data_IF_921784902611
#
_entry.id   IF_921784902611
#
_cell.length_a   1.000
_cell.length_b   1.000
_cell.length_c   1.000
_cell.angle_alpha   90.00
_cell.angle_beta   90.00
_cell.angle_gamma   90.00
#
_symmetry.space_group_name_H-M   'P 1'
#
loop_
_entity.id
_entity.type
_entity.pdbx_description
1 polymer ?
#
# COMPACT_ATOMS: atom_id res chain seq x y z
N UNK A 1 9.30 -8.98 -33.79
CA UNK A 1 9.32 -7.50 -33.17
C UNK A 1 7.82 -7.44 -32.57
N UNK A 2 6.35 -7.95 -33.37
CA UNK A 2 5.40 -7.43 -32.99
C UNK A 2 4.47 -8.57 -31.27
N UNK A 3 5.73 -9.28 -31.21
CA UNK A 3 5.25 -10.52 -30.05
C UNK A 3 5.63 -10.07 -28.92
N UNK A 4 6.72 -9.26 -29.03
CA UNK A 4 7.36 -8.26 -28.01
C UNK A 4 6.86 -7.21 -27.54
N UNK A 5 5.84 -6.34 -28.75
CA UNK A 5 5.23 -4.77 -28.45
C UNK A 5 4.01 -5.57 -27.72
N UNK A 6 3.66 -6.80 -28.18
CA UNK A 6 1.90 -7.34 -27.46
C UNK A 6 2.06 -7.23 -26.13
N UNK A 7 3.74 -8.28 -25.69
CA UNK A 7 3.40 -8.23 -24.79
C UNK A 7 4.14 -7.19 -23.69
N UNK A 8 4.63 -6.19 -24.28
CA UNK A 8 4.65 -5.65 -23.35
C UNK A 8 3.66 -4.35 -23.55
N UNK A 9 2.80 -3.96 -24.37
CA UNK A 9 1.62 -3.60 -24.03
C UNK A 9 0.46 -4.09 -22.86
N UNK A 10 1.05 -5.35 -23.19
CA UNK A 10 -0.26 -5.88 -21.89
C UNK A 10 0.65 -6.16 -20.50
N UNK A 11 1.59 -6.38 -20.32
CA UNK A 11 2.12 -5.86 -18.80
C UNK A 11 2.49 -4.96 -18.66
N UNK A 12 2.23 -3.73 -19.52
CA UNK A 12 1.81 -2.08 -18.31
C UNK A 12 0.66 -1.99 -18.22
N UNK A 13 -0.45 -2.47 -19.01
CA UNK A 13 -2.10 -2.16 -18.48
C UNK A 13 -2.43 -3.03 -17.39
N UNK A 14 -1.43 -4.44 -17.29
CA UNK A 14 -1.43 -5.22 -15.57
C UNK A 14 -1.23 -4.12 -14.68
N UNK A 15 -0.13 -3.53 -15.04
CA UNK A 15 0.50 -2.91 -13.99
C UNK A 15 -0.54 -1.60 -13.55
N UNK A 16 -0.79 -0.61 -14.07
CA UNK A 16 -1.54 0.22 -14.32
C UNK A 16 -2.60 -0.39 -13.32
N UNK A 17 -3.76 -2.10 -13.91
CA UNK A 17 -5.28 -2.23 -13.04
C UNK A 17 -4.66 -2.58 -11.67
N UNK A 18 -3.37 -3.10 -11.39
CA UNK A 18 -3.00 -3.79 -10.31
C UNK A 18 -2.42 -2.06 -9.41
N UNK A 19 -2.32 -1.22 -9.94
CA UNK A 19 -2.07 0.18 -9.13
C UNK A 19 -3.33 1.01 -8.92
N UNK A 20 -4.45 0.55 -9.86
CA UNK A 20 -5.67 1.16 -9.58
C UNK A 20 -6.75 0.01 -8.53
N UNK A 21 -6.10 -0.84 -8.19
CA UNK A 21 -6.43 -1.59 -7.51
C UNK A 21 -6.04 -1.30 -6.14
N UNK A 22 -4.47 -1.47 -5.83
CA UNK A 22 -4.05 -0.80 -4.48
C UNK A 22 -4.52 0.59 -4.28
N UNK A 23 -4.56 1.67 -5.05
CA UNK A 23 -5.38 2.93 -4.48
C UNK A 23 -7.28 2.72 -3.95
N UNK A 24 -7.37 1.54 -4.36
CA UNK A 24 -8.60 1.22 -4.31
C UNK A 24 -8.57 0.44 -2.49
N UNK A 25 -7.54 -0.07 -2.30
CA UNK A 25 -7.30 -0.89 -1.54
C UNK A 25 -6.87 -0.02 -0.41
N UNK A 26 -6.21 0.60 -0.62
CA UNK A 26 -5.19 1.89 0.41
C UNK A 26 -6.68 3.17 0.63
N UNK A 27 -7.31 3.10 -0.09
CA UNK A 27 -8.66 4.12 0.47
C UNK A 27 -9.61 3.12 1.24
N UNK A 28 -9.71 2.01 1.26
CA UNK A 28 -10.43 1.63 2.01
C UNK A 28 -10.16 1.32 3.42
N UNK A 29 -8.20 1.31 3.26
CA UNK A 29 -7.68 1.15 4.50
C UNK A 29 -7.77 2.47 5.51
N UNK A 30 -7.70 3.47 4.94
CA UNK A 30 -7.50 4.99 5.34
C UNK A 30 -8.87 5.04 5.73
N UNK A 31 -9.89 4.28 5.20
CA UNK A 31 -11.63 5.02 5.84
C UNK A 31 -11.60 3.73 6.71
N UNK A 32 -11.00 2.58 6.85
CA UNK A 32 -11.47 2.18 7.87
C UNK A 32 -10.68 2.62 9.38
N UNK A 33 -9.51 2.71 8.85
CA UNK A 33 -8.70 2.88 10.03
C UNK A 33 -8.79 4.56 10.71
N UNK A 34 -9.17 5.60 9.51
CA UNK A 34 -10.16 6.63 10.20
C UNK A 34 -11.07 6.34 10.76
N UNK A 35 -12.12 5.10 10.46
CA UNK A 35 -13.48 5.04 11.91
C UNK A 35 -13.07 4.71 13.21
N UNK A 36 -11.73 3.76 12.90
CA UNK A 36 -10.97 3.09 14.45
C UNK A 36 -10.44 4.41 15.25
N UNK A 37 -9.59 5.68 14.35
CA UNK A 37 -8.82 6.76 15.60
C UNK A 37 -10.09 7.63 15.32
N UNK A 38 -11.72 7.75 15.12
CA UNK A 38 -12.31 8.33 15.65
C UNK A 38 -12.47 8.25 16.70
N UNK A 39 -13.18 6.83 16.58
CA UNK A 39 -13.80 5.81 17.27
C UNK A 39 -13.31 6.05 18.59
N UNK A 40 -11.63 6.34 18.67
CA UNK A 40 -10.77 6.05 19.66
C UNK A 40 -10.67 7.67 20.34
N UNK A 41 -10.64 8.73 19.53
CA UNK A 41 -10.71 9.86 19.76
C UNK A 41 -11.92 10.67 20.52
N UNK A 42 -13.16 10.11 19.93
CA UNK A 42 -14.29 10.73 20.23
C UNK A 42 -15.16 10.13 21.66
N UNK A 43 -14.29 8.62 21.57
CA UNK A 43 -14.89 8.06 22.51
C UNK A 43 -13.66 7.88 24.03
N UNK A 44 -12.54 8.70 23.74
CA UNK A 44 -11.83 8.83 24.81
C UNK A 44 -11.39 7.77 25.52
N UNK A 45 -10.64 6.79 25.02
CA UNK A 45 -10.70 5.40 25.23
C UNK A 45 -10.89 5.27 26.82
N UNK A 46 -12.08 4.02 26.90
CA UNK A 46 -11.70 3.14 27.98
C UNK A 46 -11.05 3.12 29.07
N UNK A 47 -11.65 4.42 29.53
CA UNK A 47 -10.99 4.80 31.12
C UNK A 47 -12.06 3.97 32.24
N UNK A 48 -13.27 3.40 31.80
CA UNK A 48 -14.64 3.52 32.86
C UNK A 48 -14.76 1.87 32.57
N UNK A 49 -14.02 1.23 33.89
CA UNK A 49 -14.32 -0.24 34.46
C UNK A 49 -12.94 -0.16 35.26
N UNK A 50 -13.70 -0.48 36.76
CA UNK A 50 -12.61 -0.03 37.96
C UNK A 50 -11.07 0.01 37.79
N UNK A 51 -10.70 -1.07 37.02
CA UNK A 51 -9.47 -1.38 36.70
C UNK A 51 -8.43 -0.38 35.76
N UNK A 52 -8.88 0.79 35.42
CA UNK A 52 -8.41 1.81 34.54
C UNK A 52 -7.03 1.07 33.70
N UNK A 53 -6.87 -0.08 33.17
CA UNK A 53 -6.32 -0.59 31.79
C UNK A 53 -6.46 0.03 30.62
N UNK A 54 -5.79 0.92 30.08
CA UNK A 54 -6.03 1.39 29.04
C UNK A 54 -6.17 0.15 27.74
N UNK A 55 -7.18 -0.40 27.40
CA UNK A 55 -7.62 -1.24 26.20
C UNK A 55 -7.08 -1.13 25.27
N UNK A 56 -6.89 0.21 24.75
CA UNK A 56 -6.09 -0.18 23.11
C UNK A 56 -5.32 1.33 23.36
N UNK A 57 -4.28 1.47 23.15
CA UNK A 57 -3.65 2.33 23.32
C UNK A 57 -3.48 3.40 22.30
N UNK A 58 -3.38 4.75 21.76
CA UNK A 58 -3.77 5.44 21.42
C UNK A 58 -2.32 5.87 20.19
N UNK A 59 -1.50 5.57 20.79
CA UNK A 59 -0.19 5.69 19.84
C UNK A 59 -0.24 4.63 19.12
N UNK A 60 -0.60 3.34 18.90
CA UNK A 60 -1.17 2.42 17.64
C UNK A 60 -1.83 3.02 16.79
N UNK A 61 -3.33 3.40 17.64
CA UNK A 61 -4.24 4.05 16.35
C UNK A 61 -3.23 5.25 15.69
N UNK A 62 -2.51 5.97 15.49
CA UNK A 62 -2.18 7.22 15.18
C UNK A 62 -1.18 6.59 13.93
N UNK A 63 -0.31 5.41 14.89
CA UNK A 63 0.79 4.74 13.43
C UNK A 63 0.06 4.23 12.98
N UNK A 64 -1.01 3.51 12.97
CA UNK A 64 -1.74 2.80 11.73
C UNK A 64 -2.40 3.78 10.72
N UNK A 65 -2.53 4.75 11.06
CA UNK A 65 -3.35 5.93 10.72
C UNK A 65 -2.51 6.76 9.57
N UNK A 66 -1.21 6.78 10.15
CA UNK A 66 -0.37 7.61 9.18
C UNK A 66 0.22 6.54 8.33
N UNK A 67 0.15 5.33 8.44
CA UNK A 67 1.14 4.08 7.71
C UNK A 67 -0.51 4.10 6.87
N UNK A 68 -1.67 3.97 6.84
CA UNK A 68 -2.51 4.14 5.92
C UNK A 68 -2.47 4.93 4.68
N UNK A 69 -2.44 6.61 5.60
CA UNK A 69 -2.15 7.66 4.91
C UNK A 69 -0.73 7.35 3.93
N UNK A 70 0.31 6.97 4.22
CA UNK A 70 1.59 6.68 3.60
C UNK A 70 1.17 5.65 2.47
N UNK A 71 -0.02 4.61 2.79
CA UNK A 71 0.61 3.54 1.84
C UNK A 71 -0.79 4.38 0.88
N UNK A 72 -1.43 5.21 1.10
CA UNK A 72 -2.26 5.86 0.24
C UNK A 72 -2.03 7.39 -0.87
N UNK A 73 -0.80 7.55 -0.17
CA UNK A 73 -0.11 8.45 -1.37
C UNK A 73 0.86 7.86 -2.14
N UNK A 74 1.58 6.79 -1.48
CA UNK A 74 2.24 5.76 -2.60
C UNK A 74 1.19 4.89 -3.22
N UNK A 75 0.44 4.44 -2.80
CA UNK A 75 -0.62 4.12 -4.29
C UNK A 75 -0.85 4.95 -5.61
N UNK A 76 -1.72 6.15 -5.11
CA UNK A 76 -1.71 7.28 -5.77
C UNK A 76 -0.45 8.08 -6.61
N UNK A 77 0.57 8.22 -6.48
CA UNK A 77 1.93 8.75 -7.01
C UNK A 77 2.15 7.40 -7.45
N UNK A 78 1.88 5.93 -7.81
CA UNK A 78 2.58 5.36 -8.46
C UNK A 78 1.48 5.28 -9.55
N UNK A 79 0.07 5.25 -9.38
CA UNK A 79 -0.84 5.50 -10.56
C UNK A 79 0.29 6.78 -11.37
N UNK A 80 0.51 7.92 -10.90
CA UNK A 80 1.00 9.02 -11.35
C UNK A 80 2.21 8.67 -12.49
N UNK A 81 3.04 7.78 -12.11
CA UNK A 81 4.54 7.88 -12.32
C UNK A 81 4.27 6.52 -13.26
N UNK A 82 3.25 5.59 -13.52
CA UNK A 82 2.39 4.41 -14.54
C UNK A 82 2.56 5.90 -15.89
N UNK A 83 1.68 6.69 -15.93
CA UNK A 83 0.50 7.11 -16.56
C UNK A 83 2.08 8.14 -17.31
N UNK A 84 2.73 8.72 -16.30
CA UNK A 84 3.75 9.93 -16.79
C UNK A 84 4.92 8.94 -17.88
N UNK A 85 5.01 7.65 -17.88
CA UNK A 85 5.63 6.95 -18.43
C UNK A 85 5.29 6.64 -19.44
N UNK A 86 3.86 6.24 -19.85
CA UNK A 86 3.10 5.68 -21.21
C UNK A 86 3.24 7.31 -21.93
N UNK A 87 3.00 8.52 -21.26
CA UNK A 87 3.01 9.32 -22.70
C UNK A 87 4.36 9.66 -23.03
N UNK A 88 5.55 9.29 -22.24
CA UNK A 88 7.10 9.87 -22.42
C UNK A 88 7.81 8.69 -23.79
N UNK A 89 7.08 7.57 -23.88
CA UNK A 89 7.74 7.01 -24.97
C UNK A 89 7.63 7.84 -26.26
N UNK A 90 7.15 8.90 -26.51
CA UNK A 90 6.56 9.49 -27.84
C UNK A 90 8.34 10.98 -27.65
N UNK A 91 9.19 11.11 -26.24
CA UNK A 91 9.45 12.09 -26.25
C UNK A 91 11.44 12.04 -25.79
N UNK A 92 12.29 12.06 -26.50
CA UNK A 92 13.62 11.87 -26.14
C UNK A 92 14.47 13.05 -25.93
N UNK A 93 15.06 12.88 -24.50
CA UNK A 93 15.93 13.83 -24.23
C UNK A 93 16.81 13.11 -23.27
N UNK A 94 18.18 13.22 -23.37
CA UNK A 94 18.84 12.53 -22.76
C UNK A 94 19.24 12.96 -20.42
N UNK A 95 18.85 14.13 -20.82
CA UNK A 95 18.81 14.71 -19.35
C UNK A 95 17.73 14.42 -18.66
N UNK A 96 16.37 13.73 -19.09
CA UNK A 96 15.27 13.57 -18.45
C UNK A 96 15.80 12.03 -18.20
N UNK A 97 16.67 11.40 -18.81
CA UNK A 97 16.75 9.72 -18.83
C UNK A 97 17.17 9.35 -17.28
N UNK A 98 18.24 11.04 -16.81
CA UNK A 98 19.35 10.36 -15.79
C UNK A 98 18.16 10.48 -14.36
N UNK A 99 17.08 11.64 -14.12
CA UNK A 99 16.44 12.01 -13.38
C UNK A 99 15.51 10.83 -13.01
N UNK A 100 14.86 10.36 -13.96
CA UNK A 100 13.80 9.31 -13.90
C UNK A 100 13.98 7.90 -13.50
N UNK A 101 15.48 7.78 -13.65
CA UNK A 101 15.83 6.81 -13.01
C UNK A 101 15.83 6.31 -11.35
N UNK A 102 17.02 7.86 -11.19
CA UNK A 102 16.39 8.18 -9.93
C UNK A 102 15.11 8.43 -9.33
N UNK A 103 14.41 8.52 -9.55
CA UNK A 103 13.01 8.80 -9.34
C UNK A 103 12.23 7.32 -9.05
N UNK A 104 12.62 6.41 -10.05
CA UNK A 104 12.20 4.74 -10.38
C UNK A 104 12.77 4.35 -9.20
N UNK A 105 14.11 4.40 -9.06
CA UNK A 105 14.88 3.86 -7.73
C UNK A 105 14.22 4.24 -6.52
N UNK A 106 14.13 5.33 -6.08
CA UNK A 106 13.69 5.95 -4.82
C UNK A 106 12.00 5.56 -4.90
N UNK A 107 11.30 5.18 -5.61
CA UNK A 107 10.04 4.92 -5.63
C UNK A 107 9.86 3.27 -4.98
N UNK A 108 10.42 2.47 -5.89
CA UNK A 108 10.74 1.51 -5.42
C UNK A 108 10.95 1.03 -3.81
N UNK A 109 12.49 1.52 -3.32
CA UNK A 109 12.54 1.58 -2.03
C UNK A 109 11.22 1.92 -1.05
N UNK A 110 10.94 3.35 -1.38
CA UNK A 110 9.37 3.36 -0.72
C UNK A 110 8.27 2.34 -0.80
N UNK A 111 7.98 1.75 -2.27
CA UNK A 111 7.42 0.59 -2.32
C UNK A 111 7.88 -0.32 -1.33
N UNK A 112 8.73 -0.81 -1.21
CA UNK A 112 9.62 -2.28 0.25
C UNK A 112 9.06 -1.35 1.40
N UNK A 113 9.93 0.01 1.54
CA UNK A 113 9.07 0.05 3.15
C UNK A 113 7.53 -0.20 3.09
N UNK A 114 6.64 0.31 2.02
CA UNK A 114 5.35 -0.06 2.34
C UNK A 114 4.94 -1.05 2.64
N UNK A 115 5.45 -2.61 1.81
CA UNK A 115 5.36 -3.79 2.41
C UNK A 115 5.85 -4.17 3.68
N UNK A 116 6.44 -4.01 4.41
CA UNK A 116 7.36 -4.02 5.49
C UNK A 116 6.11 -3.21 6.17
N UNK A 117 6.25 -2.46 6.39
CA UNK A 117 5.22 -1.53 7.24
C UNK A 117 3.70 -2.43 6.85
N UNK A 118 3.03 -2.30 5.97
CA UNK A 118 1.68 -3.63 5.68
C UNK A 118 1.72 -4.66 6.67
N UNK A 119 2.83 -5.36 6.33
CA UNK A 119 3.05 -6.54 7.13
C UNK A 119 2.93 -6.16 8.80
N UNK A 120 3.68 -5.46 9.32
CA UNK A 120 3.83 -4.70 10.98
C UNK A 120 2.54 -4.56 11.22
N UNK A 121 1.96 -3.50 10.35
CA UNK A 121 0.36 -3.52 10.50
C UNK A 121 -0.62 -4.49 10.68
N UNK A 122 -0.11 -5.07 10.01
CA UNK A 122 -1.39 -6.77 9.99
C UNK A 122 -0.97 -7.27 11.02
N UNK A 123 0.17 -7.41 11.84
CA UNK A 123 0.57 -8.18 12.89
C UNK A 123 0.39 -7.57 14.14
N UNK A 124 0.09 -6.15 14.20
CA UNK A 124 -0.54 -5.17 15.30
C UNK A 124 -2.09 -5.22 15.19
N UNK A 125 -2.67 -5.42 14.06
CA UNK A 125 -4.00 -5.49 13.98
C UNK A 125 -4.42 -6.67 14.83
N UNK A 126 -3.63 -8.11 14.11
CA UNK A 126 -3.93 -8.93 14.23
C UNK A 126 -4.12 -9.39 15.76
N UNK A 127 -2.77 -8.64 16.60
CA UNK A 127 -2.59 -9.08 18.35
C UNK A 127 -3.54 -8.23 18.95
N UNK A 128 -4.02 -6.84 18.35
CA UNK A 128 -4.96 -6.22 19.22
C UNK A 128 -6.39 -6.59 19.40
N UNK A 129 -6.69 -7.66 17.96
CA UNK A 129 -8.23 -8.00 17.68
C UNK A 129 -8.03 -9.83 18.93
N UNK A 130 -6.99 -9.82 19.42
CA UNK A 130 -7.14 -11.09 20.60
C UNK A 130 -7.49 -10.44 21.95
N UNK A 131 -6.50 -8.99 21.80
CA UNK A 131 -6.39 -8.43 23.49
C UNK A 131 -7.79 -8.34 23.61
N UNK A 132 -8.19 -8.06 22.44
CA UNK A 132 -9.55 -6.88 22.36
C UNK A 132 -11.21 -8.39 22.63
N UNK A 133 -10.61 -9.12 22.13
CA UNK A 133 -12.11 -10.43 21.64
C UNK A 133 -12.61 -11.40 23.38
N UNK A 134 -11.53 -11.51 24.08
CA UNK A 134 -12.36 -11.76 25.43
C UNK A 134 -13.58 -10.67 25.31
N UNK A 135 -13.21 -9.32 25.30
CA UNK A 135 -14.23 -8.29 25.81
C UNK A 135 -15.81 -8.17 25.09
N UNK A 136 -15.51 -8.84 23.79
CA UNK A 136 -15.91 -8.47 22.39
C UNK A 136 -17.22 -9.81 23.13
N UNK A 137 -17.31 -10.98 23.83
CA UNK A 137 -18.13 -11.95 24.38
C UNK A 137 -18.77 -11.91 25.10
N UNK A 138 -17.85 -11.76 26.57
CA UNK A 138 -18.56 -11.91 27.66
C UNK A 138 -18.04 -10.58 28.65
N UNK A 139 -18.43 -9.52 28.48
CA UNK A 139 -18.11 -8.47 28.99
C UNK A 139 -19.57 -7.61 29.64
N UNK A 140 -19.75 -7.25 30.65
CA UNK A 140 -20.84 -6.12 31.70
C UNK A 140 -20.10 -4.97 31.83
N UNK A 141 -20.51 -4.01 31.00
CA UNK A 141 -21.83 -4.01 30.53
C UNK A 141 -22.77 -4.27 29.10
N UNK A 142 -23.52 -4.56 28.76
CA UNK A 142 -23.93 -4.80 27.61
C UNK A 142 -23.37 -3.84 26.12
N UNK A 143 -23.49 -2.54 26.71
CA UNK A 143 -23.23 -1.59 25.92
C UNK A 143 -21.42 -1.86 25.74
N UNK A 144 -20.73 -1.28 26.74
CA UNK A 144 -19.28 -2.12 26.23
C UNK A 144 -18.71 -3.54 25.90
N UNK A 145 -19.64 -4.14 25.83
CA UNK A 145 -19.40 -5.71 25.07
C UNK A 145 -20.02 -4.86 23.54
N UNK A 146 -20.79 -4.38 22.80
CA UNK A 146 -21.31 -4.03 21.53
C UNK A 146 -20.28 -3.44 20.91
N UNK A 147 -19.27 -2.09 21.99
CA UNK A 147 -18.25 -1.48 21.53
C UNK A 147 -17.17 -2.34 21.04
N UNK A 148 -16.77 -3.44 21.98
CA UNK A 148 -15.57 -3.85 21.70
C UNK A 148 -15.43 -5.07 20.86
N UNK A 149 -17.10 -5.77 20.63
CA UNK A 149 -17.20 -6.42 19.41
C UNK A 149 -17.08 -5.39 17.99
N UNK A 150 -17.79 -4.40 17.78
CA UNK A 150 -17.68 -3.39 17.24
C UNK A 150 -15.79 -2.22 16.60
N UNK A 151 -15.11 -2.86 17.93
CA UNK A 151 -14.28 -2.34 17.60
C UNK A 151 -12.88 -3.99 16.69
N UNK A 152 -13.52 -5.09 17.50
CA UNK A 152 -12.89 -6.16 17.10
C UNK A 152 -13.21 -6.31 15.46
N UNK A 153 -14.12 -6.52 15.23
CA UNK A 153 -14.63 -6.59 13.66
C UNK A 153 -13.66 -5.86 12.62
N UNK A 154 -13.48 -4.67 12.95
CA UNK A 154 -12.68 -3.76 12.36
C UNK A 154 -11.16 -3.75 12.29
N UNK A 155 -10.66 -4.02 13.41
CA UNK A 155 -9.88 -4.91 13.65
C UNK A 155 -9.21 -5.98 12.70
N UNK A 156 -10.38 -7.00 12.60
CA UNK A 156 -9.82 -7.98 11.92
C UNK A 156 -9.99 -7.48 10.37
N UNK A 157 -11.02 -6.70 9.98
CA UNK A 157 -11.10 -6.29 8.95
C UNK A 157 -9.86 -5.42 8.11
N UNK A 158 -9.27 -4.86 9.12
CA UNK A 158 -8.09 -3.70 9.17
C UNK A 158 -6.69 -4.84 9.12
N UNK A 159 -6.24 -5.85 9.35
CA UNK A 159 -5.86 -7.09 9.26
C UNK A 159 -5.64 -7.82 8.03
N UNK A 160 -7.03 -8.12 7.62
CA UNK A 160 -6.61 -8.57 6.24
C UNK A 160 -6.52 -7.41 5.19
N UNK A 161 -7.03 -6.34 5.43
CA UNK A 161 -6.55 -5.45 3.99
C UNK A 161 -5.14 -5.22 3.91
N UNK A 162 -4.45 -4.90 5.62
CA UNK A 162 -2.60 -4.21 4.99
C UNK A 162 -2.09 -5.63 5.08
N UNK A 163 -3.00 -7.20 5.36
CA UNK A 163 -2.24 -8.45 4.52
C UNK A 163 -2.23 -8.19 2.38
N UNK A 164 -3.79 -7.79 1.88
CA UNK A 164 -3.91 -7.55 0.90
C UNK A 164 -2.72 -6.77 0.41
N UNK A 165 -2.84 -5.06 0.62
CA UNK A 165 -2.07 -4.47 0.53
C UNK A 165 -0.30 -5.07 0.51
N UNK A 166 0.17 -5.59 1.25
CA UNK A 166 1.47 -6.19 1.38
C UNK A 166 1.90 -7.16 -0.32
N UNK A 167 0.63 -7.70 0.05
CA UNK A 167 0.59 -8.85 -1.39
C UNK A 167 0.46 -8.29 -2.54
N UNK A 168 -0.30 -7.00 -2.85
CA UNK A 168 -0.04 -5.93 -4.39
C UNK A 168 1.19 -5.03 -4.16
N UNK A 169 1.60 -4.64 -3.57
CA UNK A 169 2.84 -4.16 -2.99
C UNK A 169 4.10 -5.29 -3.94
N UNK A 170 4.36 -6.13 -2.95
CA UNK A 170 4.90 -7.03 -3.66
C UNK A 170 4.96 -7.66 -4.80
N UNK A 171 4.03 -8.04 -5.50
CA UNK A 171 3.36 -7.67 -6.74
C UNK A 171 3.98 -7.68 -7.76
N UNK A 172 3.42 -6.12 -7.62
CA UNK A 172 3.90 -4.88 -8.29
C UNK A 172 5.15 -5.00 -8.23
N UNK A 173 6.06 -4.47 -7.35
CA UNK A 173 7.54 -4.76 -7.21
C UNK A 173 8.00 -5.96 -7.87
N UNK A 174 7.29 -6.74 -8.10
CA UNK A 174 8.17 -8.48 -8.50
C UNK A 174 8.04 -8.36 -10.01
N UNK A 175 6.50 -7.63 -10.56
CA UNK A 175 6.11 -7.52 -11.74
C UNK A 175 7.17 -6.95 -12.80
N UNK A 176 7.88 -5.74 -11.95
CA UNK A 176 8.28 -4.45 -12.75
C UNK A 176 9.54 -4.50 -12.41
N UNK A 177 10.41 -5.88 -11.45
CA UNK A 177 11.49 -5.92 -11.65
C UNK A 177 11.51 -7.02 -12.43
N UNK A 178 10.84 -7.79 -13.02
CA UNK A 178 11.21 -9.05 -14.06
C UNK A 178 10.98 -8.10 -15.42
N UNK A 179 10.09 -7.26 -15.34
CA UNK A 179 9.75 -6.25 -16.81
C UNK A 179 11.23 -5.49 -17.07
N UNK A 180 11.68 -4.81 -16.06
CA UNK A 180 13.13 -4.08 -16.38
C UNK A 180 14.50 -5.02 -16.14
N UNK A 181 14.24 -6.24 -16.14
CA UNK A 181 15.29 -7.05 -16.37
C UNK A 181 15.43 -7.44 -17.91
N UNK A 182 14.12 -7.56 -18.90
CA UNK A 182 14.67 -7.84 -20.35
C UNK A 182 14.65 -5.94 -20.84
N UNK A 183 15.77 -6.19 -20.86
CA UNK A 183 16.56 -4.43 -21.68
C UNK A 183 16.13 -4.61 -23.20
N UNK A 184 15.49 -3.66 -23.80
CA UNK A 184 15.01 -3.42 -24.97
C UNK A 184 16.40 -4.24 -25.78
N UNK A 185 16.54 -5.15 -26.33
CA UNK A 185 17.42 -5.29 -27.19
C UNK A 185 17.36 -4.34 -28.52
N UNK A 186 17.46 -2.95 -28.14
CA UNK A 186 17.47 -2.17 -30.25
C UNK A 186 17.81 -0.92 -29.41
N UNK A 187 19.01 -0.84 -29.10
CA UNK A 187 19.85 0.46 -29.63
C UNK A 187 21.20 0.27 -29.43
N UNK A 188 21.83 -0.67 -30.44
CA UNK A 188 23.42 -1.22 -30.71
C UNK A 188 23.55 -1.33 -32.02
N UNK A 189 22.34 -0.89 -33.19
CA UNK A 189 22.54 -0.39 -34.63
C UNK A 189 22.43 0.53 -35.27
N UNK A 190 23.07 1.45 -34.89
CA UNK A 190 22.85 2.97 -35.32
C UNK A 190 24.47 3.83 -34.84
N UNK A 191 25.43 3.22 -35.17
CA UNK A 191 26.46 2.93 -35.42
C UNK A 191 27.26 2.29 -36.09
N UNK A 192 26.94 2.54 -37.87
CA UNK A 192 28.21 1.84 -38.42
C UNK A 192 27.70 2.25 -39.54
N UNK A 193 27.99 3.22 -41.13
CA UNK A 193 27.58 3.44 -41.95
C UNK A 193 26.89 4.28 -42.20
N UNK A 194 27.36 5.72 -43.03
CA UNK A 194 28.52 6.05 -43.76
C UNK A 194 28.52 7.33 -43.87
N UNK A 195 30.16 7.66 -43.49
CA UNK A 195 31.08 8.55 -43.77
C UNK A 195 31.98 8.23 -44.97
N UNK A 196 31.62 8.25 -46.29
CA UNK A 196 32.55 8.44 -47.49
C UNK A 196 31.24 8.68 -48.62
#
# INVERSE_FOLDING_TARGET
>A
MAVLLVTSLKSINLIHLLNTFNVLVAAGELYLIGSIYDFIVMNRMFFALPDKRILIDPYWSLCQHLTALYLFILAFSSILLSVNTQQQCKQNSFNAFNKRTLFKAAHYVLQFIAIVMSIFSCDASMKMSFDVARFAFDADPPEFQRACYWYLVRLRASAMLYGVSAIMDATICVVTCLLGKYPRYNSSTQYHSTSC
#
